data_IF_992224163001
#
_entry.id   IF_992224163001
#
_cell.length_a   1.000
_cell.length_b   1.000
_cell.length_c   1.000
_cell.angle_alpha   90.00
_cell.angle_beta   90.00
_cell.angle_gamma   90.00
#
_symmetry.space_group_name_H-M   'P 1'
#
loop_
_entity.id
_entity.type
_entity.pdbx_description
1 polymer ?
#
# COMPACT_ATOMS: atom_id res chain seq x y z
N UNK A 1 10.65 -19.03 -18.48
CA UNK A 1 10.42 -17.67 -18.90
C UNK A 1 11.60 -16.92 -17.91
N UNK A 2 12.51 -16.03 -18.69
CA UNK A 2 13.27 -15.00 -18.30
C UNK A 2 13.12 -13.88 -17.39
N UNK A 3 14.04 -14.00 -15.99
CA UNK A 3 13.12 -12.84 -15.02
C UNK A 3 13.21 -11.21 -16.02
N UNK A 4 12.16 -10.58 -15.58
CA UNK A 4 12.23 -9.03 -16.24
C UNK A 4 13.17 -8.43 -15.75
N UNK A 5 13.68 -7.80 -17.10
CA UNK A 5 14.85 -6.81 -16.43
C UNK A 5 14.55 -5.22 -16.96
N UNK A 6 14.42 -4.90 -15.51
CA UNK A 6 13.68 -3.41 -15.28
C UNK A 6 14.80 -2.13 -15.93
N UNK A 7 13.81 -1.19 -16.44
CA UNK A 7 15.25 0.09 -16.78
C UNK A 7 15.30 1.02 -15.61
N UNK A 8 16.80 1.51 -15.49
CA UNK A 8 16.91 2.23 -14.74
C UNK A 8 16.28 2.93 -14.49
N UNK A 9 15.87 3.91 -13.39
CA UNK A 9 14.83 4.92 -12.72
C UNK A 9 15.64 6.88 -13.16
N UNK A 10 16.02 7.78 -13.14
CA UNK A 10 14.41 7.86 -13.96
C UNK A 10 14.11 7.00 -15.49
N UNK A 11 12.78 6.54 -15.94
CA UNK A 11 12.24 6.04 -17.08
C UNK A 11 12.22 7.49 -17.80
N UNK A 12 12.46 7.38 -19.25
CA UNK A 12 11.60 8.48 -20.09
C UNK A 12 10.41 8.00 -20.43
N UNK A 13 9.76 9.65 -20.36
CA UNK A 13 8.27 9.56 -20.66
C UNK A 13 8.08 10.70 -21.59
N UNK A 14 7.06 10.87 -22.23
CA UNK A 14 6.56 12.10 -23.04
C UNK A 14 5.52 12.28 -22.61
N UNK A 15 5.25 13.64 -22.43
CA UNK A 15 4.42 14.88 -21.86
C UNK A 15 3.04 14.83 -23.17
N UNK A 16 2.37 14.00 -23.32
CA UNK A 16 1.16 13.93 -24.86
C UNK A 16 0.00 14.75 -23.81
N UNK A 17 -1.67 15.44 -24.88
CA UNK A 17 -2.48 15.70 -24.11
C UNK A 17 -2.84 15.16 -23.19
N UNK A 18 -3.20 14.12 -23.39
CA UNK A 18 -4.18 13.30 -22.34
C UNK A 18 -3.46 13.49 -21.47
N UNK A 19 -1.78 13.28 -21.45
CA UNK A 19 -1.60 12.97 -19.57
C UNK A 19 -1.29 14.70 -18.99
N UNK A 20 -1.60 15.63 -19.88
CA UNK A 20 -1.42 16.57 -19.89
C UNK A 20 -3.16 17.38 -19.08
N UNK A 21 -4.11 16.61 -19.51
CA UNK A 21 -5.32 16.69 -18.72
C UNK A 21 -5.68 16.49 -17.53
N UNK A 22 -5.15 14.71 -17.34
CA UNK A 22 -5.12 13.92 -16.47
C UNK A 22 -4.23 15.15 -15.00
N UNK A 23 -3.18 15.36 -15.53
CA UNK A 23 -2.30 16.20 -14.39
C UNK A 23 -3.46 17.04 -13.96
N UNK A 24 -3.96 18.12 -14.90
CA UNK A 24 -4.61 19.15 -14.86
C UNK A 24 -6.00 18.76 -13.87
N UNK A 25 -6.59 17.98 -14.08
CA UNK A 25 -7.76 17.70 -13.51
C UNK A 25 -7.33 17.34 -11.98
N UNK A 26 -6.48 16.14 -12.13
CA UNK A 26 -5.83 15.37 -10.33
C UNK A 26 -5.09 16.59 -9.69
N UNK A 27 -4.76 18.04 -10.54
CA UNK A 27 -4.31 18.68 -9.10
C UNK A 27 -5.06 20.02 -8.94
N UNK A 28 -6.12 19.95 -10.01
CA UNK A 28 -7.65 20.99 -9.45
C UNK A 28 -8.22 20.02 -8.41
N UNK A 29 -8.78 18.89 -8.42
CA UNK A 29 -9.05 17.23 -7.45
C UNK A 29 -8.11 18.02 -6.22
N UNK A 30 -6.95 17.83 -6.31
CA UNK A 30 -6.21 17.88 -5.13
C UNK A 30 -5.94 18.67 -3.72
N UNK A 31 -6.42 20.26 -4.98
CA UNK A 31 -6.25 21.60 -4.59
C UNK A 31 -7.72 22.30 -4.37
N UNK A 32 -9.02 21.58 -4.78
CA UNK A 32 -10.30 21.78 -4.22
C UNK A 32 -10.52 20.50 -2.63
N UNK A 33 -9.94 19.71 -2.34
CA UNK A 33 -9.82 18.39 -1.51
C UNK A 33 -8.83 19.62 -0.44
N UNK A 34 -7.62 20.16 -0.72
CA UNK A 34 -7.07 20.59 0.33
C UNK A 34 -7.59 21.71 0.96
N UNK A 35 -8.43 22.75 0.19
CA UNK A 35 -9.59 23.61 0.33
C UNK A 35 -10.21 23.59 1.71
N UNK A 36 -10.77 22.16 1.22
CA UNK A 36 -11.95 21.91 2.46
C UNK A 36 -11.56 21.58 3.56
N UNK A 37 -10.19 20.35 3.84
CA UNK A 37 -9.81 20.51 4.87
C UNK A 37 -9.19 22.35 5.48
N UNK A 38 -8.73 22.70 5.04
CA UNK A 38 -7.90 24.40 5.61
C UNK A 38 -9.54 25.03 6.01
N UNK A 39 -10.67 24.66 5.45
CA UNK A 39 -12.13 25.66 6.11
C UNK A 39 -12.56 24.49 7.13
N UNK A 40 -12.21 23.39 7.15
CA UNK A 40 -13.05 22.87 8.38
C UNK A 40 -13.20 23.55 9.51
N UNK A 41 -14.61 23.64 9.93
CA UNK A 41 -14.99 23.72 11.66
C UNK A 41 -14.30 22.96 12.51
N UNK A 42 -14.13 21.47 12.20
CA UNK A 42 -14.12 20.35 13.18
C UNK A 42 -12.71 19.95 12.87
N UNK A 43 -12.06 18.96 13.50
CA UNK A 43 -10.69 17.84 13.93
C UNK A 43 -10.62 17.32 12.46
N UNK A 44 -9.79 17.72 11.67
CA UNK A 44 -9.69 16.38 10.16
C UNK A 44 -9.45 15.52 11.06
N UNK A 45 -8.29 15.26 11.42
CA UNK A 45 -7.90 14.13 12.43
C UNK A 45 -8.72 12.61 12.18
N UNK A 46 -10.05 12.80 12.50
CA UNK A 46 -11.01 12.05 12.34
C UNK A 46 -11.68 11.70 11.30
N UNK A 47 -11.75 12.53 10.17
CA UNK A 47 -11.99 12.31 8.74
C UNK A 47 -11.09 11.30 8.35
N UNK A 48 -9.42 11.71 8.30
CA UNK A 48 -8.22 10.99 7.93
C UNK A 48 -7.64 9.72 8.58
N UNK A 49 -8.62 9.66 10.40
CA UNK A 49 -8.60 8.13 10.16
C UNK A 49 -9.41 7.14 10.19
N UNK A 50 -10.69 8.07 9.78
CA UNK A 50 -11.44 7.39 8.98
C UNK A 50 -11.12 6.63 7.13
N UNK A 51 -10.89 7.33 6.83
CA UNK A 51 -10.45 7.44 5.08
C UNK A 51 -9.53 6.56 5.20
N UNK A 52 -8.35 6.38 6.18
CA UNK A 52 -6.87 5.74 6.09
C UNK A 52 -7.19 4.52 6.58
N UNK A 53 -8.06 3.98 7.61
CA UNK A 53 -9.10 2.71 7.87
C UNK A 53 -9.51 1.89 6.34
N UNK A 54 -10.67 2.79 5.67
CA UNK A 54 -11.60 2.57 4.18
C UNK A 54 -9.85 2.22 3.29
N UNK A 55 -9.08 3.54 2.99
CA UNK A 55 -8.16 2.93 2.03
C UNK A 55 -7.44 1.16 2.74
N UNK A 56 -7.25 1.09 4.20
CA UNK A 56 -6.47 -0.20 4.48
C UNK A 56 -7.56 -1.29 4.14
N UNK A 57 -8.98 -1.24 4.52
CA UNK A 57 -9.79 -2.12 3.87
C UNK A 57 -9.52 -2.48 2.22
N UNK A 58 -9.95 -1.22 1.49
CA UNK A 58 -9.90 -1.29 -0.02
C UNK A 58 -8.63 -2.25 -0.24
N UNK A 59 -7.63 -1.35 -0.16
CA UNK A 59 -6.20 -2.35 -0.51
C UNK A 59 -6.22 -4.08 0.07
N UNK A 60 -6.34 -4.18 1.49
CA UNK A 60 -6.62 -5.79 1.61
C UNK A 60 -7.85 -6.31 0.98
N UNK A 61 -8.85 -6.06 0.82
CA UNK A 61 -9.78 -6.51 -0.02
C UNK A 61 -9.22 -6.78 -1.77
N UNK A 62 -8.62 -6.09 -2.23
CA UNK A 62 -7.81 -6.65 -3.51
C UNK A 62 -7.10 -7.61 -3.45
N UNK A 63 -6.36 -7.83 -1.99
CA UNK A 63 -5.26 -9.08 -1.47
C UNK A 63 -6.63 -10.56 -1.11
N UNK A 64 -8.00 -10.25 -1.17
CA UNK A 64 -9.02 -11.06 -0.91
C UNK A 64 -9.10 -11.76 0.36
N UNK A 65 -8.74 -10.38 1.07
CA UNK A 65 -9.55 -10.31 2.55
C UNK A 65 -11.57 -10.16 2.69
N UNK A 66 -11.48 -11.20 3.64
CA UNK A 66 -13.09 -11.42 3.66
C UNK A 66 -13.36 -10.94 5.30
N UNK A 67 -13.29 -9.59 4.90
CA UNK A 67 -14.23 -8.94 5.79
C UNK A 67 -15.20 -7.87 4.78
N UNK A 68 -15.94 -7.48 5.63
CA UNK A 68 -17.86 -6.73 5.24
C UNK A 68 -17.12 -5.26 5.76
N UNK A 69 -17.72 -3.71 5.03
CA UNK A 69 -16.78 -3.19 4.98
C UNK A 69 -17.85 -2.13 6.51
N UNK A 70 -18.86 -3.01 7.34
CA UNK A 70 -19.30 -2.52 8.16
C UNK A 70 -18.49 -3.25 9.50
N UNK A 71 -18.20 -4.63 8.96
CA UNK A 71 -17.77 -5.16 10.07
C UNK A 71 -16.07 -4.02 10.40
N UNK A 72 -15.50 -3.33 9.33
CA UNK A 72 -14.25 -3.14 9.59
C UNK A 72 -14.48 -2.01 10.45
N UNK A 73 -15.51 -1.42 11.08
CA UNK A 73 -15.79 -0.30 11.98
C UNK A 73 -15.92 -0.82 13.45
N UNK A 74 -15.60 -2.19 13.13
CA UNK A 74 -15.96 -3.04 14.52
C UNK A 74 -14.67 -3.99 14.89
N UNK A 75 -13.54 -3.84 14.34
CA UNK A 75 -12.52 -4.31 14.43
C UNK A 75 -11.95 -4.87 16.24
N UNK A 76 -11.86 -3.88 16.60
CA UNK A 76 -11.73 -3.47 17.73
C UNK A 76 -12.67 -4.54 18.72
N UNK A 77 -13.60 -4.49 18.74
CA UNK A 77 -14.50 -5.48 19.25
C UNK A 77 -14.66 -7.06 18.77
N UNK A 78 -14.28 -7.35 17.35
CA UNK A 78 -14.56 -8.67 16.70
C UNK A 78 -13.19 -9.29 17.79
N UNK A 79 -13.29 -10.78 17.35
CA UNK A 79 -12.22 -11.70 17.33
C UNK A 79 -11.09 -10.99 16.64
N UNK A 80 -10.26 -11.03 16.98
CA UNK A 80 -8.87 -10.61 15.78
C UNK A 80 -9.03 -11.92 14.86
N UNK A 81 -9.23 -12.03 13.72
CA UNK A 81 -8.47 -12.91 12.47
C UNK A 81 -7.11 -12.38 11.76
N UNK A 82 -6.56 -13.26 11.11
CA UNK A 82 -5.47 -12.85 10.44
C UNK A 82 -5.96 -11.48 9.38
N UNK A 83 -7.03 -11.37 8.71
CA UNK A 83 -7.64 -10.82 7.38
C UNK A 83 -7.82 -9.39 8.67
N UNK A 84 -8.28 -9.17 9.51
CA UNK A 84 -8.71 -7.67 10.66
C UNK A 84 -7.40 -7.65 11.06
N UNK A 85 -6.47 -8.06 11.30
CA UNK A 85 -4.91 -8.04 11.80
C UNK A 85 -4.37 -7.38 10.92
N UNK A 86 -4.79 -7.86 9.25
CA UNK A 86 -4.01 -7.24 7.96
C UNK A 86 -4.07 -5.61 7.89
N UNK A 87 -5.67 -5.49 7.88
CA UNK A 87 -6.41 -4.00 7.63
C UNK A 87 -5.62 -2.95 8.95
N UNK A 88 -5.43 -3.29 10.06
CA UNK A 88 -5.00 -2.68 11.43
C UNK A 88 -3.50 -2.40 11.01
N UNK A 89 -2.75 -3.61 10.44
CA UNK A 89 -1.44 -3.20 10.21
C UNK A 89 -0.85 -2.30 9.09
N UNK A 90 -1.77 -2.48 8.30
CA UNK A 90 -1.79 -1.34 7.06
C UNK A 90 -1.95 -0.11 7.10
N UNK A 91 -2.77 0.02 8.11
CA UNK A 91 -3.36 1.63 9.04
C UNK A 91 -2.02 1.71 9.84
N UNK A 92 -2.35 0.93 10.35
CA UNK A 92 -0.38 1.07 11.18
C UNK A 92 0.94 1.48 10.38
N UNK A 93 1.23 0.88 9.29
CA UNK A 93 2.17 0.79 8.68
C UNK A 93 2.03 2.22 8.02
N UNK A 94 1.23 2.95 7.38
CA UNK A 94 0.78 4.15 6.67
C UNK A 94 0.77 5.48 7.79
N UNK A 95 0.57 5.16 9.09
CA UNK A 95 0.93 5.81 10.09
C UNK A 95 1.99 6.36 10.42
N UNK A 96 2.87 5.33 10.58
CA UNK A 96 4.06 4.85 10.78
C UNK A 96 5.29 5.77 9.66
N UNK A 97 4.67 5.55 8.54
CA UNK A 97 5.79 6.29 7.47
C UNK A 97 5.72 7.59 7.31
N UNK A 98 4.39 8.42 7.67
CA UNK A 98 3.69 9.18 7.67
C UNK A 98 4.75 10.05 8.94
N UNK A 99 4.41 9.72 10.14
CA UNK A 99 5.64 10.34 11.07
C UNK A 99 7.29 10.06 10.72
N UNK A 100 7.39 9.21 10.25
CA UNK A 100 8.85 8.86 10.10
C UNK A 100 9.30 10.27 9.17
N UNK A 101 8.28 10.73 7.99
CA UNK A 101 8.46 12.05 6.66
C UNK A 101 8.07 12.96 7.52
N UNK A 102 7.44 13.67 8.29
CA UNK A 102 7.22 14.60 8.83
C UNK A 102 8.38 14.86 9.69
N UNK A 103 9.01 13.55 10.51
CA UNK A 103 10.14 14.02 10.99
C UNK A 103 11.15 14.09 10.47
N UNK A 104 11.11 14.24 9.15
CA UNK A 104 12.16 14.58 7.82
C UNK A 104 13.12 13.85 7.23
N UNK A 105 12.55 12.07 7.91
CA UNK A 105 12.81 10.82 7.22
C UNK A 105 12.72 10.90 5.58
N UNK A 106 13.73 10.35 4.96
CA UNK A 106 13.64 10.42 3.29
C UNK A 106 13.06 8.98 3.02
N UNK A 107 12.28 8.98 2.59
CA UNK A 107 11.79 7.51 1.20
C UNK A 107 12.72 6.96 0.84
N UNK A 108 13.31 5.92 1.74
CA UNK A 108 14.44 4.72 1.14
C UNK A 108 13.86 3.60 1.58
N UNK A 109 15.23 2.93 1.35
CA UNK A 109 15.02 1.18 1.88
C UNK A 109 14.41 1.08 3.12
N UNK A 110 15.34 1.63 4.01
CA UNK A 110 15.12 1.50 5.61
C UNK A 110 13.64 1.81 5.96
N UNK A 111 13.10 2.61 5.29
CA UNK A 111 11.65 3.41 5.59
C UNK A 111 10.93 2.17 5.19
N UNK A 112 10.95 1.39 3.80
CA UNK A 112 10.43 0.39 3.08
C UNK A 112 10.12 -1.15 3.68
N UNK A 113 11.53 -1.23 4.31
CA UNK A 113 11.86 -2.11 5.17
C UNK A 113 11.57 -2.19 6.58
N UNK A 114 10.80 -1.46 7.25
CA UNK A 114 10.40 -1.02 8.47
C UNK A 114 9.01 -1.11 8.24
N UNK A 115 8.31 -0.31 7.05
CA UNK A 115 7.01 -0.43 6.64
C UNK A 115 6.49 -1.87 6.23
N UNK A 116 7.45 -2.84 5.63
CA UNK A 116 6.89 -4.29 5.53
C UNK A 116 7.48 -4.96 6.80
N UNK A 117 7.57 -4.93 7.47
CA UNK A 117 7.72 -5.35 8.40
C UNK A 117 6.55 -5.35 9.32
N UNK A 118 6.40 -3.99 9.57
CA UNK A 118 4.88 -3.62 10.10
C UNK A 118 3.71 -4.54 9.06
N UNK A 119 3.74 -4.44 8.00
CA UNK A 119 2.58 -4.89 7.45
C UNK A 119 2.31 -6.49 7.57
N UNK A 120 3.67 -7.25 7.87
CA UNK A 120 3.36 -8.68 7.67
C UNK A 120 3.23 -9.14 9.32
N UNK A 121 2.90 -8.30 10.25
CA UNK A 121 3.10 -9.02 12.03
C UNK A 121 2.28 -9.34 12.05
N UNK A 122 2.37 -10.87 12.38
CA UNK A 122 1.58 -11.91 13.11
C UNK A 122 0.36 -11.81 11.92
N UNK A 123 0.26 -11.79 10.75
CA UNK A 123 -0.76 -11.96 9.91
C UNK A 123 0.03 -12.69 8.58
N UNK A 124 -0.42 -13.31 7.51
CA UNK A 124 0.04 -14.04 6.36
C UNK A 124 1.29 -14.10 6.23
N UNK A 125 2.13 -14.40 5.28
CA UNK A 125 3.86 -13.88 5.42
C UNK A 125 4.43 -13.66 6.36
N UNK A 126 4.47 -13.71 7.16
CA UNK A 126 5.41 -13.11 8.67
C UNK A 126 5.98 -14.15 8.95
N UNK A 127 6.21 -14.97 8.01
CA UNK A 127 7.17 -16.37 7.90
C UNK A 127 8.59 -15.92 7.21
N UNK A 128 7.78 -14.90 5.68
CA UNK A 128 8.40 -14.53 4.74
C UNK A 128 9.62 -13.50 4.73
N UNK A 129 10.41 -13.42 5.71
CA UNK A 129 11.38 -12.22 6.48
C UNK A 129 11.00 -10.97 6.35
N UNK A 130 10.12 -10.81 6.99
CA UNK A 130 9.61 -9.41 7.29
C UNK A 130 10.54 -8.47 7.57
N UNK A 131 10.40 -7.26 6.60
CA UNK A 131 10.81 -5.79 6.75
C UNK A 131 12.67 -6.65 5.79
N UNK A 132 12.86 -7.26 5.43
CA UNK A 132 13.86 -7.82 4.01
C UNK A 132 13.19 -8.01 3.02
N UNK A 133 14.30 -7.74 1.87
CA UNK A 133 14.29 -7.85 0.41
C UNK A 133 14.77 -9.27 0.04
N UNK A 134 13.38 -9.65 -0.57
CA UNK A 134 13.30 -11.27 -0.52
C UNK A 134 14.79 -11.63 -1.14
N UNK A 135 15.55 -12.60 -1.03
CA UNK A 135 16.75 -13.30 -1.83
C UNK A 135 16.71 -14.52 -2.64
N UNK A 136 14.92 -14.96 -2.70
CA UNK A 136 14.50 -16.05 -3.38
C UNK A 136 13.85 -15.42 -4.68
N UNK A 137 13.70 -16.22 -6.07
CA UNK A 137 12.80 -15.30 -7.11
C UNK A 137 11.70 -16.27 -6.99
N UNK A 138 10.46 -14.81 -7.23
CA UNK A 138 9.07 -14.97 -7.20
C UNK A 138 8.36 -15.12 -8.97
N UNK A 139 7.34 -15.57 -9.03
CA UNK A 139 6.58 -15.57 -10.26
C UNK A 139 5.12 -14.83 -9.81
N UNK A 140 4.22 -14.65 -11.21
CA UNK A 140 2.98 -13.74 -11.14
C UNK A 140 2.29 -15.59 -11.87
N UNK A 141 1.56 -16.20 -11.87
CA UNK A 141 1.13 -17.15 -11.66
C UNK A 141 -0.35 -17.23 -11.74
N UNK A 142 -1.20 -17.77 -12.47
CA UNK A 142 -2.74 -18.31 -11.97
C UNK A 142 -2.20 -19.16 -10.99
N UNK A 143 -3.08 -19.71 -10.16
CA UNK A 143 -2.99 -20.29 -8.31
C UNK A 143 -2.63 -21.94 -9.10
N UNK A 144 -1.31 -22.09 -8.51
CA UNK A 144 -1.15 -23.76 -8.04
C UNK A 144 -0.18 -23.49 -9.52
N UNK A 145 0.25 -23.00 -10.11
CA UNK A 145 1.00 -22.98 -11.61
C UNK A 145 2.30 -23.15 -11.19
N UNK A 146 3.33 -23.73 -11.24
CA UNK A 146 4.55 -23.13 -11.14
C UNK A 146 5.16 -21.84 -11.82
N UNK A 147 6.85 -21.48 -12.14
CA UNK A 147 7.53 -20.48 -12.49
C UNK A 147 6.89 -21.15 -13.85
N UNK A 148 7.17 -22.60 -14.17
CA UNK A 148 6.87 -22.78 -16.39
C UNK A 148 6.14 -22.38 -16.47
N UNK A 149 4.22 -22.11 -15.66
CA UNK A 149 3.58 -21.24 -16.44
C UNK A 149 3.46 -20.01 -15.73
N UNK A 150 4.15 -19.03 -15.32
CA UNK A 150 4.50 -17.76 -15.07
C UNK A 150 3.76 -17.01 -16.13
N UNK A 151 3.22 -16.27 -15.70
CA UNK A 151 2.91 -14.72 -16.62
C UNK A 151 4.06 -13.43 -16.52
N UNK A 152 4.42 -13.87 -15.14
CA UNK A 152 5.31 -12.55 -15.19
C UNK A 152 6.59 -13.08 -14.45
N UNK A 153 7.93 -12.65 -14.50
CA UNK A 153 8.68 -13.22 -13.61
C UNK A 153 9.69 -11.86 -13.73
N UNK A 154 9.49 -11.37 -11.74
CA UNK A 154 10.48 -9.95 -11.46
C UNK A 154 11.60 -10.55 -11.75
N UNK A 155 12.53 -8.96 -12.03
CA UNK A 155 14.00 -8.72 -11.42
C UNK A 155 14.68 -9.78 -10.57
N UNK A 156 15.85 -10.93 -10.77
CA UNK A 156 16.45 -11.29 -9.70
C UNK A 156 16.98 -10.64 -8.41
N UNK A 157 16.60 -11.20 -7.45
CA UNK A 157 16.76 -10.99 -5.75
C UNK A 157 18.40 -10.08 -6.09
#
# INVERSE_FOLDING_TARGET
>A
MEPFQAKILPVEYKVDKELLNLLSEASQRYGEYKSLFDNLNFDSSFFLDSALLNESYKSTQIEGTQISQDEMYYLKYLKPTDDSREIQNLKRTIEFAYQQVIQGKKIDMYLVNQMHKILLDSVRGNDRQPGQIRSTQNWIAPRGVGIEGAIFVPPVP
#
